data_IF_806463380473
#
_entry.id   IF_806463380473
#
_cell.length_a   1.000
_cell.length_b   1.000
_cell.length_c   1.000
_cell.angle_alpha   90.00
_cell.angle_beta   90.00
_cell.angle_gamma   90.00
#
_symmetry.space_group_name_H-M   'P 1'
#
loop_
_entity.id
_entity.type
_entity.pdbx_description
1 polymer ?
#
# COMPACT_ATOMS: atom_id res chain seq x y z
N UNK A 1 32.38 -9.92 2.85
CA UNK A 1 32.94 -8.60 1.73
C UNK A 1 31.79 -7.94 1.21
N UNK A 2 31.31 -6.67 1.68
CA UNK A 2 30.27 -5.45 1.46
C UNK A 2 29.64 -5.07 0.31
N UNK A 3 30.63 -5.44 -0.86
CA UNK A 3 30.61 -4.54 -1.84
C UNK A 3 29.12 -4.95 -2.83
N UNK A 4 28.02 -5.23 -2.93
CA UNK A 4 26.99 -5.49 -2.76
C UNK A 4 25.70 -5.15 -2.62
N UNK A 5 25.88 -5.01 -1.29
CA UNK A 5 24.65 -4.32 -0.42
C UNK A 5 24.45 -3.01 -0.62
N UNK A 6 24.78 -2.32 -0.66
CA UNK A 6 24.38 -1.34 -1.53
C UNK A 6 23.76 -0.65 -2.22
N UNK A 7 24.04 -1.72 -3.54
CA UNK A 7 22.94 -2.17 -5.14
C UNK A 7 21.52 -2.66 -4.74
N UNK A 8 21.97 -3.34 -3.72
CA UNK A 8 20.25 -4.37 -3.44
C UNK A 8 19.60 -3.52 -2.37
N UNK A 9 20.03 -2.64 -1.76
CA UNK A 9 19.52 -2.10 -0.64
C UNK A 9 18.41 -0.52 -1.68
N UNK A 10 19.16 -0.60 -2.75
CA UNK A 10 18.71 1.02 -3.67
C UNK A 10 17.81 0.07 -4.82
N UNK A 11 18.00 -0.83 -5.28
CA UNK A 11 16.94 -1.81 -6.24
C UNK A 11 15.81 -2.02 -5.76
N UNK A 12 16.14 -2.40 -4.25
CA UNK A 12 14.98 -2.95 -3.09
C UNK A 12 14.28 -1.33 -2.89
N UNK A 13 14.89 -0.40 -2.74
CA UNK A 13 14.20 0.44 -2.38
C UNK A 13 13.01 1.15 -3.47
N UNK A 14 13.49 1.30 -4.76
CA UNK A 14 13.56 1.75 -5.67
C UNK A 14 11.75 0.79 -6.42
N UNK A 15 12.16 -0.61 -6.24
CA UNK A 15 11.13 -1.77 -6.33
C UNK A 15 9.97 -1.33 -4.94
N UNK A 16 9.99 -1.18 -3.85
CA UNK A 16 9.32 -0.54 -2.54
C UNK A 16 8.54 0.45 -3.37
N UNK A 17 8.96 1.33 -3.33
CA UNK A 17 8.64 2.82 -3.74
C UNK A 17 7.30 2.90 -5.33
N UNK A 18 7.76 1.65 -6.00
CA UNK A 18 6.93 1.85 -7.23
C UNK A 18 5.55 0.68 -6.89
N UNK A 19 5.78 -0.07 -6.02
CA UNK A 19 5.47 -0.68 -4.92
C UNK A 19 4.21 -0.22 -4.61
N UNK A 20 4.20 0.51 -3.46
CA UNK A 20 3.72 1.57 -2.81
C UNK A 20 2.32 2.67 -3.58
N UNK A 21 3.60 2.78 -4.75
CA UNK A 21 2.39 3.68 -5.50
C UNK A 21 1.29 3.20 -6.28
N UNK A 22 2.05 2.33 -6.78
CA UNK A 22 1.10 1.44 -7.74
C UNK A 22 0.02 1.07 -6.74
N UNK A 23 0.54 0.63 -5.87
CA UNK A 23 -1.19 -0.17 -4.75
C UNK A 23 -1.75 1.19 -3.93
N UNK A 24 -1.43 2.05 -3.61
CA UNK A 24 -1.90 3.38 -3.21
C UNK A 24 -2.85 3.86 -4.49
N UNK A 25 -2.41 3.90 -5.73
CA UNK A 25 -3.43 4.10 -7.09
C UNK A 25 -4.29 3.27 -7.13
N UNK A 26 -3.99 1.89 -6.93
CA UNK A 26 -5.34 0.69 -7.11
C UNK A 26 -6.12 0.49 -6.05
N UNK A 27 -6.10 0.80 -4.60
CA UNK A 27 -6.24 0.77 -3.80
C UNK A 27 -7.53 1.61 -3.78
N UNK A 28 -7.02 2.70 -4.11
CA UNK A 28 -8.17 4.25 -3.99
C UNK A 28 -9.40 3.51 -5.15
N UNK A 29 -8.61 3.47 -6.24
CA UNK A 29 -9.68 3.02 -7.54
C UNK A 29 -10.21 2.08 -7.18
N UNK A 30 -9.93 0.63 -6.78
CA UNK A 30 -11.11 -0.66 -6.28
C UNK A 30 -11.96 -0.12 -5.52
N UNK A 31 -11.62 0.50 -4.43
CA UNK A 31 -12.02 0.62 -2.99
C UNK A 31 -13.32 1.43 -3.36
N UNK A 32 -13.19 2.55 -3.96
CA UNK A 32 -14.01 3.95 -4.34
C UNK A 32 -15.18 3.13 -5.58
N UNK A 33 -14.84 1.95 -6.12
CA UNK A 33 -15.41 1.55 -7.03
C UNK A 33 -16.17 0.36 -6.97
N UNK A 34 -15.86 -0.64 -5.27
CA UNK A 34 -16.57 -1.14 -4.54
C UNK A 34 -15.91 -2.55 -5.51
N UNK A 35 -15.30 -2.51 -6.12
CA UNK A 35 -14.23 -3.60 -6.88
C UNK A 35 -13.60 -4.76 -6.07
N UNK A 36 -13.86 -5.88 -5.23
CA UNK A 36 -13.69 -6.52 -4.08
C UNK A 36 -12.27 -7.57 -4.74
N UNK A 37 -12.37 -7.91 -6.02
CA UNK A 37 -11.95 -8.56 -6.64
C UNK A 37 -10.61 -7.95 -7.10
N UNK A 38 -10.77 -6.57 -7.57
CA UNK A 38 -9.42 -5.98 -7.86
C UNK A 38 -8.18 -5.59 -6.63
N UNK A 39 -9.75 -5.48 -5.79
CA UNK A 39 -9.00 -4.84 -4.57
C UNK A 39 -8.35 -5.93 -3.52
N UNK A 40 -8.80 -6.70 -3.21
CA UNK A 40 -8.19 -7.96 -2.68
C UNK A 40 -6.75 -8.37 -3.73
N UNK A 41 -6.62 -8.11 -4.93
CA UNK A 41 -5.02 -8.20 -5.72
C UNK A 41 -4.23 -7.76 -5.52
N UNK A 42 -4.63 -6.08 -5.31
CA UNK A 42 -3.86 -5.23 -4.70
C UNK A 42 -3.58 -5.63 -3.59
N UNK A 43 -4.04 -5.95 -2.47
CA UNK A 43 -3.32 -6.19 -1.17
C UNK A 43 -2.80 -7.26 -1.22
N UNK A 44 -3.03 -8.05 -1.52
CA UNK A 44 -2.19 -9.52 -1.77
C UNK A 44 -0.73 -9.22 -2.35
N UNK A 45 -0.81 -8.37 -3.59
CA UNK A 45 0.52 -8.01 -4.05
C UNK A 45 1.30 -6.87 -3.37
N UNK A 46 0.50 -6.39 -2.51
CA UNK A 46 1.41 -5.35 -1.75
C UNK A 46 2.00 -6.19 -0.30
N UNK A 47 1.04 -7.17 -0.30
CA UNK A 47 1.54 -7.98 1.55
C UNK A 47 2.91 -8.29 2.11
N UNK A 48 3.86 -8.93 0.83
CA UNK A 48 4.69 -9.01 0.90
C UNK A 48 5.93 -7.78 1.29
N UNK A 49 5.72 -6.63 0.76
CA UNK A 49 6.58 -5.50 0.78
C UNK A 49 6.25 -4.66 2.18
N UNK A 50 4.99 -4.48 2.41
CA UNK A 50 4.66 -3.80 3.43
C UNK A 50 5.68 -4.72 5.37
N UNK A 51 4.90 -6.20 5.00
CA UNK A 51 5.74 -6.80 6.00
C UNK A 51 7.22 -7.39 5.93
N UNK A 52 8.08 -6.70 4.85
CA UNK A 52 9.58 -6.70 5.02
C UNK A 52 9.86 -5.37 5.80
N UNK A 53 8.71 -4.18 5.62
CA UNK A 53 9.41 -3.04 6.02
C UNK A 53 8.67 -2.45 7.24
N UNK A 54 7.80 -3.68 7.72
CA UNK A 54 6.93 -3.51 9.32
C UNK A 54 6.01 -2.42 8.91
N UNK A 55 5.06 -2.17 7.89
CA UNK A 55 4.12 -1.11 7.66
C UNK A 55 2.55 -1.77 7.82
N UNK A 56 2.52 -2.28 9.31
CA UNK A 56 1.20 -3.22 9.47
C UNK A 56 0.16 -2.22 9.24
N UNK A 57 0.13 -1.18 9.44
CA UNK A 57 -1.25 -0.54 9.68
C UNK A 57 -1.59 -0.49 8.18
N UNK A 58 -0.38 -0.81 6.71
CA UNK A 58 -1.51 -0.72 5.81
C UNK A 58 -2.56 -2.00 5.59
N UNK A 59 -1.93 -3.28 5.97
CA UNK A 59 -2.40 -4.17 6.36
C UNK A 59 -3.93 -4.41 7.23
N UNK A 60 -3.98 -3.73 8.34
CA UNK A 60 -5.50 -3.58 8.91
C UNK A 60 -6.30 -2.45 8.42
N UNK A 61 -5.54 -1.81 7.36
CA UNK A 61 -6.82 -0.61 7.02
C UNK A 61 -7.17 -1.41 5.64
N UNK A 62 -6.33 -1.87 5.24
CA UNK A 62 -6.97 -2.72 4.01
C UNK A 62 -8.38 -3.80 4.71
N UNK A 63 -8.10 -4.57 5.69
CA UNK A 63 -8.72 -5.28 6.36
C UNK A 63 -10.11 -4.82 7.27
N UNK A 64 -9.94 -3.42 7.27
CA UNK A 64 -10.93 -2.70 7.44
C UNK A 64 -11.78 -2.23 6.17
N UNK A 65 -11.25 -1.89 5.42
CA UNK A 65 -11.92 -1.26 3.81
C UNK A 65 -12.65 -2.45 2.93
N UNK A 66 -11.78 -3.73 3.20
CA UNK A 66 -13.07 -4.60 2.60
C UNK A 66 -14.20 -4.85 3.25
N UNK A 67 -13.95 -4.43 4.66
CA UNK A 67 -15.93 -4.86 5.63
C UNK A 67 -16.59 -3.09 4.67
N UNK A 68 -15.66 -2.48 4.90
CA UNK A 68 -16.49 -1.20 3.87
C UNK A 68 -17.01 -1.71 2.56
N UNK A 69 -16.31 -2.44 1.59
CA UNK A 69 -16.73 -2.87 0.55
C UNK A 69 -18.16 -4.20 0.79
N UNK A 70 -17.96 -5.30 1.35
CA UNK A 70 -18.86 -6.09 2.05
C UNK A 70 -19.99 -5.77 2.26
N UNK A 71 -20.17 -4.58 3.47
CA UNK A 71 -20.86 -4.24 4.45
C UNK A 71 -21.98 -2.96 3.96
N UNK A 72 -21.56 -2.71 2.32
CA UNK A 72 -22.18 -1.48 1.59
C UNK A 72 -22.04 -0.02 2.58
N UNK A 73 -20.44 0.02 2.99
CA UNK A 73 -20.61 1.02 4.09
C UNK A 73 -20.60 2.20 3.33
N UNK A 74 -21.15 3.43 3.56
CA UNK A 74 -21.09 5.09 2.91
C UNK A 74 -20.19 5.25 2.23
N UNK A 75 -20.36 5.90 1.41
CA UNK A 75 -18.70 6.94 0.34
C UNK A 75 -18.18 7.41 1.25
N UNK A 76 -18.72 8.43 2.01
CA UNK A 76 -17.24 9.18 3.16
C UNK A 76 -16.21 8.44 3.55
N UNK A 77 -16.74 7.02 4.32
CA UNK A 77 -16.42 5.91 4.85
C UNK A 77 -14.94 5.44 3.79
N UNK A 78 -15.53 4.73 2.79
CA UNK A 78 -14.54 4.36 1.23
C UNK A 78 -13.78 5.77 1.34
N UNK A 79 -13.88 6.67 0.84
CA UNK A 79 -13.11 7.96 0.95
C UNK A 79 -11.98 8.30 2.16
N UNK A 80 -12.29 8.39 3.14
CA UNK A 80 -10.99 8.45 4.35
C UNK A 80 -10.70 7.02 4.47
N UNK A 81 -11.02 5.76 4.37
CA UNK A 81 -10.18 4.67 3.87
C UNK A 81 -9.17 4.77 2.84
N UNK A 82 -9.58 5.63 1.52
CA UNK A 82 -8.17 5.60 0.85
C UNK A 82 -7.60 6.62 0.82
N UNK A 83 -8.01 7.60 1.92
CA UNK A 83 -7.02 8.66 1.66
C UNK A 83 -6.18 8.90 2.92
N UNK A 84 -6.46 7.89 3.76
CA UNK A 84 -5.52 7.29 5.06
C UNK A 84 -4.48 6.20 4.33
N UNK A 85 -4.98 5.26 3.33
CA UNK A 85 -3.74 4.69 2.80
C UNK A 85 -2.84 5.34 1.59
N UNK A 86 -3.50 6.01 1.31
CA UNK A 86 -2.71 7.01 0.24
C UNK A 86 -1.82 8.37 1.28
N UNK A 87 -2.23 8.39 2.95
CA UNK A 87 -1.03 9.36 3.26
C UNK A 87 0.50 8.09 3.55
N UNK A 88 0.18 6.88 4.26
CA UNK A 88 1.02 5.93 4.88
C UNK A 88 1.61 5.44 3.62
N UNK A 89 0.70 5.76 2.51
CA UNK A 89 2.26 5.09 1.42
C UNK A 89 2.92 6.16 1.16
N UNK A 90 2.42 7.22 0.80
CA UNK A 90 3.14 8.83 0.53
C UNK A 90 3.96 9.21 1.57
N UNK A 91 3.88 8.48 2.72
CA UNK A 91 5.14 8.80 3.94
C UNK A 91 6.11 7.68 3.62
N UNK A 92 5.56 6.56 3.95
CA UNK A 92 6.44 5.59 3.23
C UNK A 92 7.39 5.60 1.83
N UNK A 93 6.86 6.08 0.99
CA UNK A 93 7.40 6.86 -0.15
C UNK A 93 8.84 7.37 -0.17
N UNK A 94 8.12 9.17 1.03
CA UNK A 94 9.35 9.79 1.17
C UNK A 94 10.38 9.46 2.01
N UNK A 95 10.18 8.36 2.74
CA UNK A 95 11.23 7.90 3.75
C UNK A 95 12.24 6.94 2.63
N UNK A 96 11.61 6.40 1.91
CA UNK A 96 12.35 5.49 1.20
C UNK A 96 13.71 6.21 0.07
N UNK A 97 12.88 7.86 -0.20
CA UNK A 97 13.20 8.43 -1.53
C UNK A 97 15.01 8.77 -0.97
N UNK A 98 14.52 9.44 0.68
CA UNK A 98 15.39 9.94 2.03
C UNK A 98 16.90 9.22 1.92
N UNK A 99 16.52 7.88 1.58
CA UNK A 99 17.47 7.00 1.76
C UNK A 99 18.45 6.73 0.56
N UNK A 100 17.69 6.68 -0.56
CA UNK A 100 18.61 6.48 -2.39
C UNK A 100 19.63 8.05 -2.35
#
# INVERSE_FOLDING_TARGET
>A
MLYGEEKYIQEFAEAAISSFQEFSENYKKFLLQRDETNFRKAGHKIKPVTQMLGVEQILDEYEHAKTLIWDEGPQEELEKSADKVQSICSDVVKELEEKL
#
